data_IF_395677126304
#
_entry.id   IF_395677126304
#
_cell.length_a   1.000
_cell.length_b   1.000
_cell.length_c   1.000
_cell.angle_alpha   90.00
_cell.angle_beta   90.00
_cell.angle_gamma   90.00
#
_symmetry.space_group_name_H-M   'P 1'
#
loop_
_entity.id
_entity.type
_entity.pdbx_description
1 polymer ?
#
# COMPACT_ATOMS: atom_id res chain seq x y z
N UNK A 1 37.24 16.98 -55.69
CA UNK A 1 37.85 17.32 -54.48
C UNK A 1 36.74 16.78 -53.09
N UNK A 2 37.26 15.87 -52.22
CA UNK A 2 36.50 15.45 -51.20
C UNK A 2 35.92 16.22 -50.04
N UNK A 3 35.13 16.95 -49.76
CA UNK A 3 34.64 17.83 -48.42
C UNK A 3 33.62 16.81 -47.35
N UNK A 4 35.11 15.65 -46.44
CA UNK A 4 34.40 15.14 -45.45
C UNK A 4 33.74 16.34 -44.30
N UNK A 5 32.59 16.48 -44.10
CA UNK A 5 32.14 16.87 -42.93
C UNK A 5 31.90 16.01 -41.65
N UNK A 6 33.08 15.97 -41.04
CA UNK A 6 33.18 15.48 -39.43
C UNK A 6 32.27 15.81 -38.81
N UNK A 7 30.73 15.24 -38.77
CA UNK A 7 30.11 15.86 -37.46
C UNK A 7 30.80 15.68 -36.27
N UNK A 8 31.15 16.70 -35.37
CA UNK A 8 31.39 16.61 -34.35
C UNK A 8 30.68 15.85 -33.44
N UNK A 9 31.07 15.64 -32.19
CA UNK A 9 29.70 14.72 -31.33
C UNK A 9 28.77 15.43 -29.97
N UNK A 10 27.57 14.39 -30.13
CA UNK A 10 26.78 15.09 -29.14
C UNK A 10 26.41 13.87 -28.07
N UNK A 11 26.90 13.68 -27.40
CA UNK A 11 27.21 13.37 -25.93
C UNK A 11 26.56 13.85 -24.98
N UNK A 12 25.23 14.17 -25.22
CA UNK A 12 24.30 14.71 -24.19
C UNK A 12 23.49 13.62 -23.66
N UNK A 13 24.45 13.31 -22.34
CA UNK A 13 24.05 12.71 -21.19
C UNK A 13 23.00 13.32 -20.64
N UNK A 14 21.97 13.36 -20.86
CA UNK A 14 20.89 14.13 -19.39
C UNK A 14 20.55 13.45 -18.48
N UNK A 15 21.09 13.38 -18.26
CA UNK A 15 21.24 12.19 -16.27
C UNK A 15 21.02 13.14 -15.28
N UNK A 16 19.59 13.63 -15.54
CA UNK A 16 18.84 15.08 -14.81
C UNK A 16 17.51 14.90 -14.84
N UNK A 17 16.39 14.15 -15.38
CA UNK A 17 15.06 14.69 -14.92
C UNK A 17 14.08 13.70 -13.90
N UNK A 18 14.64 14.65 -12.77
CA UNK A 18 13.33 14.97 -11.84
C UNK A 18 11.94 15.40 -12.60
N UNK A 19 10.89 15.09 -12.69
CA UNK A 19 9.46 14.99 -11.65
C UNK A 19 8.84 13.38 -12.32
N UNK A 20 8.27 12.86 -11.29
CA UNK A 20 7.27 12.06 -11.49
C UNK A 20 6.62 11.49 -10.02
N UNK A 21 6.38 12.36 -9.08
CA UNK A 21 6.20 12.20 -7.87
C UNK A 21 4.90 13.84 -7.64
N UNK A 22 3.57 13.37 -7.14
CA UNK A 22 2.65 13.78 -6.40
C UNK A 22 1.57 12.77 -6.14
N UNK A 23 1.27 11.98 -5.42
CA UNK A 23 1.67 10.90 -5.21
C UNK A 23 -0.24 10.58 -4.02
N UNK A 24 -1.20 9.64 -4.76
CA UNK A 24 -2.40 8.90 -3.67
C UNK A 24 -2.41 7.85 -3.96
N UNK A 25 -2.76 7.07 -3.10
CA UNK A 25 -3.32 5.50 -2.91
C UNK A 25 -4.23 5.24 -1.89
N UNK A 26 -5.21 4.69 -2.20
CA UNK A 26 -5.88 4.48 -1.15
C UNK A 26 -7.01 3.15 -1.47
N UNK A 27 -7.01 2.20 -0.55
CA UNK A 27 -7.90 0.95 -0.64
C UNK A 27 -8.46 0.22 0.84
N UNK A 28 -9.65 -0.31 0.14
CA UNK A 28 -10.34 -1.39 1.73
C UNK A 28 -10.58 -2.58 0.54
N UNK A 29 -10.21 -2.72 -0.86
CA UNK A 29 -9.92 -4.24 -1.97
C UNK A 29 -9.10 -4.80 -1.76
N UNK A 30 -8.61 -4.62 0.10
CA UNK A 30 -7.68 -5.93 -0.11
C UNK A 30 -7.84 -7.02 1.12
N UNK A 31 -7.46 -8.26 1.07
CA UNK A 31 -6.91 -8.92 2.06
C UNK A 31 -5.87 -9.58 1.88
N UNK A 32 -5.29 -10.35 3.40
CA UNK A 32 -3.71 -10.73 3.63
C UNK A 32 -3.74 -11.79 4.15
N UNK A 33 -2.97 -12.39 4.21
CA UNK A 33 -2.44 -13.55 4.86
C UNK A 33 -1.13 -13.25 5.60
N UNK A 34 -0.50 -13.85 6.59
CA UNK A 34 0.45 -13.55 7.56
C UNK A 34 0.78 -14.62 8.41
N UNK A 35 2.24 -14.76 8.19
CA UNK A 35 2.55 -15.30 9.28
C UNK A 35 3.90 -14.85 9.91
N UNK A 36 3.74 -14.60 11.15
CA UNK A 36 4.93 -13.87 12.40
C UNK A 36 5.50 -14.89 13.38
N UNK A 37 7.09 -14.81 13.91
CA UNK A 37 7.77 -15.48 13.93
C UNK A 37 8.77 -15.15 15.68
N UNK A 38 7.90 -15.40 16.68
CA UNK A 38 8.47 -14.80 17.78
C UNK A 38 10.03 -14.94 18.08
N UNK A 39 10.60 -14.10 18.98
CA UNK A 39 12.17 -14.00 19.48
C UNK A 39 12.18 -13.38 20.72
N UNK A 40 12.95 -13.98 21.44
CA UNK A 40 13.45 -13.07 22.72
C UNK A 40 14.15 -11.61 22.69
N UNK A 41 14.95 -11.78 21.50
CA UNK A 41 15.90 -10.73 21.72
C UNK A 41 15.70 -9.75 19.87
N UNK A 42 15.82 -8.71 19.89
CA UNK A 42 15.83 -8.01 18.49
C UNK A 42 17.11 -8.64 17.66
N UNK A 43 18.13 -9.44 18.53
CA UNK A 43 19.49 -9.65 17.52
C UNK A 43 18.77 -11.05 16.87
N UNK A 44 18.23 -11.73 17.92
CA UNK A 44 17.50 -12.98 17.35
C UNK A 44 16.54 -13.13 16.11
N UNK A 45 15.82 -11.88 16.20
CA UNK A 45 14.81 -11.68 15.26
C UNK A 45 15.49 -10.99 13.88
N UNK A 46 16.41 -10.58 14.08
CA UNK A 46 17.19 -9.90 12.86
C UNK A 46 18.25 -10.86 12.14
N UNK A 47 18.27 -11.87 13.05
CA UNK A 47 19.52 -13.45 12.62
C UNK A 47 18.40 -14.50 12.28
N UNK A 48 17.05 -15.02 12.67
CA UNK A 48 16.31 -15.57 12.26
C UNK A 48 16.55 -16.69 13.27
N UNK A 49 17.67 -16.18 14.54
CA UNK A 49 18.07 -17.54 15.56
C UNK A 49 17.26 -17.35 16.50
N UNK A 50 16.93 -18.67 17.07
CA UNK A 50 16.43 -19.41 18.60
C UNK A 50 14.94 -18.67 18.32
N UNK A 51 14.44 -18.95 17.59
CA UNK A 51 12.93 -18.62 17.51
C UNK A 51 12.02 -19.57 18.79
N UNK A 52 10.93 -18.60 18.99
CA UNK A 52 9.93 -19.04 20.30
C UNK A 52 9.03 -19.69 19.94
N UNK A 53 8.48 -19.43 18.98
CA UNK A 53 7.15 -19.91 18.04
C UNK A 53 6.49 -19.62 17.01
N UNK A 54 5.67 -19.82 15.81
CA UNK A 54 5.40 -19.13 15.02
C UNK A 54 3.82 -18.89 14.63
N UNK A 55 3.10 -17.84 14.23
CA UNK A 55 1.63 -17.73 14.12
C UNK A 55 1.15 -17.23 12.93
N UNK A 56 0.50 -18.24 12.33
CA UNK A 56 0.00 -17.85 10.98
C UNK A 56 -1.79 -17.25 10.94
N UNK A 57 -1.70 -16.12 10.50
CA UNK A 57 -3.49 -15.68 9.90
C UNK A 57 -3.20 -15.86 8.63
N UNK A 58 -4.36 -16.86 7.70
CA UNK A 58 -4.57 -17.47 6.09
C UNK A 58 -6.05 -16.58 6.05
N UNK A 59 -5.70 -15.83 4.99
CA UNK A 59 -7.17 -15.34 4.32
C UNK A 59 -8.27 -16.30 4.17
N UNK A 60 -9.10 -15.90 4.49
CA UNK A 60 -10.26 -17.24 4.79
C UNK A 60 -11.27 -17.28 3.49
N UNK A 61 -12.61 -17.84 3.26
CA UNK A 61 -13.03 -18.11 2.41
C UNK A 61 -14.15 -16.42 2.48
N UNK A 62 -15.06 -16.44 1.68
CA UNK A 62 -15.45 -14.93 1.32
C UNK A 62 -16.10 -14.37 2.02
N UNK A 63 -16.36 -15.20 3.45
CA UNK A 63 -16.93 -14.44 4.46
C UNK A 63 -16.20 -14.11 5.85
N UNK A 64 -15.04 -14.88 5.58
CA UNK A 64 -13.43 -15.08 7.15
C UNK A 64 -12.47 -14.38 6.28
N UNK A 65 -12.83 -13.24 5.61
CA UNK A 65 -11.55 -12.61 5.24
C UNK A 65 -11.11 -11.59 6.20
N UNK A 66 -9.62 -10.97 5.82
CA UNK A 66 -8.51 -10.17 6.70
C UNK A 66 -8.60 -9.27 6.13
N UNK A 67 -9.69 -7.81 5.86
CA UNK A 67 -9.52 -6.55 5.55
C UNK A 67 -8.64 -5.93 6.04
N UNK A 68 -7.53 -5.81 5.32
CA UNK A 68 -6.44 -4.59 4.67
C UNK A 68 -7.35 -3.16 4.64
N UNK A 69 -7.62 -2.13 5.53
CA UNK A 69 -7.21 -0.75 5.13
C UNK A 69 -6.00 -0.18 4.77
N UNK A 70 -6.02 0.94 3.81
CA UNK A 70 -4.46 1.55 3.54
C UNK A 70 -4.89 3.01 2.66
N UNK A 71 -4.36 3.53 2.67
CA UNK A 71 -3.89 4.64 2.25
C UNK A 71 -2.50 5.11 2.54
N UNK A 72 -1.58 6.18 1.83
CA UNK A 72 -0.39 6.61 1.85
C UNK A 72 0.03 7.93 0.52
N UNK A 73 0.23 8.57 0.78
CA UNK A 73 -0.13 10.30 0.56
C UNK A 73 1.44 10.72 0.08
N UNK A 74 1.77 11.49 -0.44
CA UNK A 74 2.75 12.98 -1.03
C UNK A 74 3.11 13.17 -2.48
N UNK A 75 2.81 14.92 -2.34
CA UNK A 75 2.20 15.77 -1.44
C UNK A 75 0.98 16.10 -2.67
N UNK A 76 -0.16 15.80 -2.84
CA UNK A 76 -1.47 16.09 -3.13
C UNK A 76 -2.25 16.89 -1.76
N UNK A 77 -2.41 18.10 -2.59
CA UNK A 77 -2.80 19.56 -1.58
C UNK A 77 -3.48 19.35 -0.60
N UNK A 78 -4.42 18.29 -0.61
CA UNK A 78 -5.98 18.16 0.25
C UNK A 78 -6.35 16.25 -0.34
N UNK A 79 -5.83 15.21 0.61
CA UNK A 79 -6.47 14.85 1.49
C UNK A 79 -5.84 13.95 2.90
N UNK A 80 -5.67 14.30 3.81
CA UNK A 80 -5.14 16.01 4.20
C UNK A 80 -4.22 15.87 5.23
N UNK A 81 -2.84 15.69 5.21
CA UNK A 81 -2.26 15.40 4.26
C UNK A 81 -0.70 14.70 5.02
N UNK A 82 0.33 13.99 4.58
CA UNK A 82 1.57 13.54 4.75
C UNK A 82 1.54 12.74 5.49
N UNK A 83 1.72 10.92 5.26
CA UNK A 83 0.25 10.16 5.92
C UNK A 83 0.59 9.00 5.15
N UNK A 84 1.05 7.87 6.04
CA UNK A 84 1.16 6.00 5.65
C UNK A 84 0.39 5.11 6.40
N UNK A 85 -0.16 4.25 5.52
CA UNK A 85 -1.20 3.76 7.23
C UNK A 85 -1.73 2.34 6.42
N UNK A 86 -1.55 1.44 7.26
CA UNK A 86 -1.71 0.29 7.30
C UNK A 86 -3.18 -0.53 8.36
N UNK A 87 -4.46 -1.12 8.45
CA UNK A 87 -5.34 -0.26 9.15
C UNK A 87 -5.92 -2.11 8.81
N UNK A 88 -6.94 -2.44 9.94
CA UNK A 88 -7.65 -3.41 9.64
C UNK A 88 -9.12 -2.68 9.41
N UNK A 89 -9.94 -3.23 8.68
CA UNK A 89 -10.98 -2.38 7.52
C UNK A 89 -12.36 -2.76 8.62
N UNK A 90 -12.26 -2.15 10.13
CA UNK A 90 -13.36 -2.95 10.88
C UNK A 90 -14.71 -2.11 10.94
N UNK A 91 -14.57 -0.71 10.44
CA UNK A 91 -16.01 -0.11 10.25
C UNK A 91 -17.20 -0.43 9.75
N UNK A 92 -16.49 -0.96 8.51
CA UNK A 92 -17.41 -1.67 7.55
C UNK A 92 -18.79 -2.29 8.87
N UNK A 93 -20.50 -2.34 8.33
CA UNK A 93 -21.14 -3.02 9.20
C UNK A 93 -22.07 -3.45 8.34
N UNK A 94 -23.01 -4.66 9.68
CA UNK A 94 -23.92 -5.30 8.72
C UNK A 94 -25.30 -5.70 9.53
N UNK A 95 -24.93 -5.48 10.55
CA UNK A 95 -26.73 -5.46 11.66
C UNK A 95 -26.90 -4.12 11.71
N UNK A 96 -28.38 -4.05 10.78
CA UNK A 96 -29.28 -3.10 10.51
C UNK A 96 -30.03 -2.49 11.82
N UNK A 97 -29.69 -2.96 13.20
CA UNK A 97 -30.09 -2.20 14.23
C UNK A 97 -28.69 -1.00 14.77
N UNK A 98 -28.08 -1.20 14.19
CA UNK A 98 -26.60 -0.24 14.52
C UNK A 98 -26.62 0.97 13.26
N UNK A 99 -25.65 1.64 13.47
CA UNK A 99 -25.20 3.08 12.36
C UNK A 99 -24.43 2.49 11.82
N UNK A 100 -24.07 3.43 10.53
CA UNK A 100 -23.45 3.49 9.19
C UNK A 100 -22.04 3.62 9.76
N UNK A 101 -21.10 2.48 9.41
CA UNK A 101 -20.10 2.66 9.67
C UNK A 101 -19.54 2.05 11.25
N UNK A 102 -20.14 1.76 12.28
CA UNK A 102 -20.27 1.31 13.32
C UNK A 102 -19.34 0.28 13.86
N UNK A 103 -18.74 -1.22 13.17
CA UNK A 103 -18.00 -2.39 13.13
C UNK A 103 -19.01 -3.44 13.30
N UNK A 104 -20.79 -3.08 13.31
CA UNK A 104 -21.03 -4.41 14.14
C UNK A 104 -21.76 -5.04 12.51
N UNK A 105 -21.55 -6.78 13.27
CA UNK A 105 -21.20 -7.59 12.44
C UNK A 105 -20.18 -8.12 11.48
N UNK A 106 -19.19 -7.18 11.55
CA UNK A 106 -17.80 -6.87 11.03
C UNK A 106 -17.02 -8.37 11.58
N UNK A 107 -16.63 -8.80 11.31
CA UNK A 107 -15.42 -10.38 11.40
C UNK A 107 -13.93 -9.90 11.43
N UNK A 108 -13.49 -8.88 10.98
CA UNK A 108 -12.66 -7.70 11.43
C UNK A 108 -12.30 -6.63 12.80
N UNK A 109 -13.86 -6.15 12.96
CA UNK A 109 -14.18 -5.53 14.20
C UNK A 109 -13.14 -6.62 15.45
N UNK A 110 -12.35 -7.50 15.34
CA UNK A 110 -11.76 -7.72 16.44
C UNK A 110 -9.73 -8.03 16.13
N UNK A 111 -9.73 -8.21 17.94
CA UNK A 111 -7.96 -8.45 18.31
C UNK A 111 -7.65 -9.33 17.34
N UNK A 112 -7.82 -10.29 16.62
CA UNK A 112 -7.71 -11.78 15.89
C UNK A 112 -7.11 -11.03 14.53
N UNK A 113 -5.80 -11.35 14.43
CA UNK A 113 -5.18 -11.44 13.08
C UNK A 113 -5.00 -9.92 12.64
N UNK A 114 -5.10 -8.65 13.02
CA UNK A 114 -5.54 -7.38 13.31
C UNK A 114 -4.17 -6.81 12.67
N UNK A 115 -3.77 -5.42 11.70
CA UNK A 115 -2.81 -4.90 12.17
C UNK A 115 -3.07 -3.97 12.04
N UNK A 116 -2.42 -2.41 12.91
CA UNK A 116 -2.37 -0.75 12.69
C UNK A 116 -1.06 -0.01 12.58
N UNK A 117 -0.99 0.64 11.72
CA UNK A 117 -0.09 1.58 11.70
C UNK A 117 -0.99 2.89 11.28
N UNK A 118 -0.77 3.78 11.79
CA UNK A 118 -1.67 5.21 10.88
C UNK A 118 -0.41 6.26 11.84
N UNK A 119 0.50 6.50 11.02
CA UNK A 119 1.21 7.28 10.56
C UNK A 119 0.51 8.47 9.71
N UNK A 120 0.77 9.95 10.41
CA UNK A 120 -0.47 10.99 10.24
C UNK A 120 0.74 12.05 10.06
N UNK A 121 1.65 12.26 10.39
CA UNK A 121 2.58 13.41 9.53
C UNK A 121 3.61 12.46 8.54
N UNK A 122 3.27 11.41 8.76
CA UNK A 122 4.74 10.12 7.93
C UNK A 122 6.18 10.36 7.99
N UNK A 123 6.73 11.03 9.50
CA UNK A 123 7.78 11.00 10.08
C UNK A 123 8.57 9.38 10.60
N UNK A 124 7.70 8.49 10.40
CA UNK A 124 8.31 6.85 10.21
C UNK A 124 8.84 6.63 8.86
N UNK A 125 7.99 7.04 8.31
CA UNK A 125 8.37 7.03 6.71
C UNK A 125 9.91 7.29 6.06
N UNK A 126 10.87 6.08 6.09
CA UNK A 126 12.02 5.62 5.53
C UNK A 126 12.28 5.89 3.89
N UNK A 127 11.21 5.53 2.98
CA UNK A 127 11.21 6.11 1.96
C UNK A 127 9.79 5.56 0.98
N UNK A 128 9.38 6.06 0.33
CA UNK A 128 8.33 5.44 -0.55
C UNK A 128 8.68 5.95 -2.11
N UNK A 129 7.96 5.23 -3.40
CA UNK A 129 8.31 5.58 -4.42
C UNK A 129 6.40 4.96 -4.64
N UNK A 130 5.72 5.32 -5.90
CA UNK A 130 4.98 4.66 -6.48
C UNK A 130 4.52 5.62 -7.83
N UNK A 131 4.38 4.86 -8.84
CA UNK A 131 4.08 5.21 -10.52
C UNK A 131 3.35 4.21 -11.00
N UNK A 132 2.59 5.27 -12.42
CA UNK A 132 1.98 3.67 -13.22
C UNK A 132 3.08 3.37 -14.26
N UNK A 133 3.29 2.33 -13.87
CA UNK A 133 4.18 1.00 -14.49
C UNK A 133 3.52 0.81 -15.72
N UNK A 134 2.36 1.08 -15.78
CA UNK A 134 1.43 0.83 -16.87
C UNK A 134 0.35 2.26 -17.45
N UNK A 135 0.41 2.99 -18.20
CA UNK A 135 -0.37 3.95 -18.04
C UNK A 135 -1.30 3.92 -19.47
N UNK A 136 -2.53 3.29 -19.76
CA UNK A 136 -3.01 3.78 -20.84
C UNK A 136 -4.26 4.58 -20.73
N UNK A 137 -4.33 5.98 -20.70
CA UNK A 137 -5.14 6.96 -20.20
C UNK A 137 -6.15 6.89 -21.01
N UNK A 138 -7.33 6.77 -19.95
CA UNK A 138 -9.02 7.12 -21.06
C UNK A 138 -9.17 5.37 -21.46
N UNK A 139 -8.44 4.41 -21.18
CA UNK A 139 -8.80 3.33 -21.58
C UNK A 139 -9.06 2.46 -20.11
N UNK A 140 -10.31 1.58 -20.23
CA UNK A 140 -10.75 1.62 -19.72
C UNK A 140 -9.79 -0.09 -19.08
N UNK A 141 -10.31 -0.56 -17.73
CA UNK A 141 -9.26 -1.70 -17.42
C UNK A 141 -7.37 -1.72 -17.92
N UNK A 142 -6.37 -0.71 -18.29
CA UNK A 142 -5.73 -0.54 -19.48
C UNK A 142 -4.95 -0.10 -18.50
N UNK A 143 -4.71 0.52 -17.06
CA UNK A 143 -3.31 0.92 -16.60
C UNK A 143 -2.85 0.08 -15.13
N UNK A 144 -1.63 0.07 -14.61
CA UNK A 144 -1.14 -0.49 -13.45
C UNK A 144 -0.38 0.16 -12.76
N UNK A 145 -0.87 0.24 -11.58
CA UNK A 145 -0.30 1.15 -10.32
C UNK A 145 0.73 0.16 -9.52
N UNK A 146 1.80 0.95 -8.79
CA UNK A 146 3.05 -0.20 -8.49
C UNK A 146 3.66 1.38 -7.37
N UNK A 147 3.48 0.41 -5.87
CA UNK A 147 4.09 1.04 -4.66
C UNK A 147 5.32 -0.31 -4.26
N UNK A 148 6.29 1.09 -3.72
CA UNK A 148 7.23 0.75 -2.84
C UNK A 148 7.29 1.20 -1.65
N UNK A 149 6.95 1.10 -0.44
CA UNK A 149 7.02 1.76 1.07
C UNK A 149 7.63 0.99 1.74
N UNK A 150 8.26 2.14 2.52
CA UNK A 150 9.49 1.63 3.83
C UNK A 150 9.19 2.50 4.97
N UNK A 151 9.33 1.80 6.35
CA UNK A 151 9.26 2.61 7.44
C UNK A 151 10.13 1.80 8.31
N UNK A 152 10.34 2.70 9.89
CA UNK A 152 10.79 2.02 11.08
C UNK A 152 10.73 3.15 12.29
N UNK A 153 10.63 2.77 13.25
CA UNK A 153 10.06 3.48 14.82
C UNK A 153 9.35 3.71 15.47
N UNK A 154 8.27 3.95 14.48
CA UNK A 154 6.68 3.70 15.17
C UNK A 154 6.17 3.39 15.76
N UNK A 155 5.59 4.11 17.20
CA UNK A 155 4.82 3.53 18.35
C UNK A 155 3.88 3.55 19.04
N UNK A 156 3.09 2.82 19.60
CA UNK A 156 1.49 2.93 19.94
C UNK A 156 1.09 3.87 20.23
N UNK A 157 1.99 5.13 21.10
CA UNK A 157 1.97 6.25 22.06
C UNK A 157 1.86 6.97 21.09
N UNK A 158 2.49 7.17 20.09
CA UNK A 158 1.91 8.41 18.81
C UNK A 158 1.77 8.32 17.07
N UNK A 159 1.69 7.00 16.72
CA UNK A 159 2.04 6.62 15.46
C UNK A 159 0.97 5.45 14.94
N UNK A 160 -0.40 4.88 15.84
CA UNK A 160 -0.41 4.41 17.04
C UNK A 160 0.15 2.95 17.00
N UNK A 161 1.10 2.59 16.35
CA UNK A 161 1.72 1.18 15.98
C UNK A 161 0.91 -0.21 17.15
N UNK A 162 0.29 -0.79 16.21
CA UNK A 162 0.24 -1.95 16.72
C UNK A 162 -0.16 -3.07 15.67
N UNK A 163 0.33 -4.18 16.28
CA UNK A 163 -0.11 -5.71 15.45
C UNK A 163 -0.16 -7.04 16.31
N UNK A 164 -0.72 -7.93 15.72
CA UNK A 164 -1.33 -8.91 16.25
C UNK A 164 -0.07 -10.07 17.10
N UNK A 165 -0.41 -10.47 18.33
CA UNK A 165 0.55 -11.74 19.11
C UNK A 165 0.07 -12.68 19.01
N UNK A 166 -0.86 -13.62 18.04
CA UNK A 166 -1.32 -14.87 17.63
C UNK A 166 -2.26 -15.26 18.19
N UNK A 167 -2.97 -14.68 19.16
CA UNK A 167 -4.14 -14.96 20.13
C UNK A 167 -5.60 -14.67 19.10
N UNK A 168 -6.06 -15.51 19.49
CA UNK A 168 -7.78 -15.31 19.27
C UNK A 168 -8.69 -14.52 20.26
N UNK A 169 -8.66 -12.97 19.63
CA UNK A 169 -9.83 -12.25 20.75
C UNK A 169 -8.79 -11.70 21.53
N UNK A 170 -9.16 -11.17 23.01
CA UNK A 170 -8.49 -10.53 23.59
C UNK A 170 -8.82 -9.17 23.93
N UNK A 171 -8.11 -8.24 24.50
CA UNK A 171 -8.04 -6.52 24.27
C UNK A 171 -6.66 -6.10 23.24
N UNK A 172 -7.23 -5.01 23.13
CA UNK A 172 -6.46 -4.17 22.00
C UNK A 172 -4.85 -3.77 22.92
N UNK A 173 -4.97 -3.74 24.02
CA UNK A 173 -3.64 -3.53 25.34
C UNK A 173 -2.79 -4.30 25.15
N UNK A 174 -3.12 -5.65 24.32
CA UNK A 174 -1.95 -6.56 24.68
C UNK A 174 -1.11 -6.75 23.82
N UNK A 175 -1.40 -5.70 22.39
CA UNK A 175 -1.01 -5.82 21.52
C UNK A 175 0.06 -4.59 21.20
N UNK A 176 0.33 -4.02 22.24
CA UNK A 176 0.81 -2.66 22.01
C UNK A 176 2.61 -2.93 21.89
N UNK A 177 3.10 -1.52 20.91
CA UNK A 177 4.32 -2.23 20.76
C UNK A 177 4.95 -1.40 20.05
N UNK A 178 6.25 -1.21 18.83
CA UNK A 178 6.72 -0.29 18.33
C UNK A 178 7.29 -1.18 16.84
N UNK A 179 7.38 -0.64 15.89
CA UNK A 179 7.83 -1.08 14.61
C UNK A 179 9.18 -0.93 14.30
N UNK A 180 10.11 -1.84 14.89
CA UNK A 180 11.80 -1.54 14.44
C UNK A 180 11.80 -1.79 13.02
N UNK A 181 11.02 -2.32 11.82
CA UNK A 181 10.99 -1.77 10.41
C UNK A 181 9.50 -2.18 9.87
N UNK A 182 9.01 -1.74 8.72
CA UNK A 182 8.03 -2.46 8.07
C UNK A 182 8.63 -2.30 6.60
N UNK A 183 8.13 -2.74 5.58
CA UNK A 183 8.24 -2.80 4.51
C UNK A 183 7.12 -3.22 3.74
N UNK A 184 6.25 -1.97 2.43
CA UNK A 184 5.19 -3.03 1.53
C UNK A 184 5.42 -2.58 0.90
N UNK A 185 5.11 -3.79 -0.44
CA UNK A 185 5.03 -3.78 -1.98
C UNK A 185 3.93 -3.83 -2.36
N UNK A 186 3.25 -3.56 -3.58
CA UNK A 186 1.71 -3.77 -3.88
C UNK A 186 2.06 -3.43 -5.65
N UNK A 187 1.16 -3.93 -6.38
CA UNK A 187 0.84 -3.65 -7.73
C UNK A 187 -0.43 -3.94 -7.47
N UNK A 188 -1.07 -3.00 -8.47
CA UNK A 188 -2.39 -3.44 -8.97
C UNK A 188 -2.77 -2.96 -10.13
N UNK A 189 -3.79 -3.80 -10.97
CA UNK A 189 -4.21 -3.98 -12.81
C UNK A 189 -5.49 -4.37 -12.76
N UNK A 190 -5.78 -3.33 -14.04
CA UNK A 190 -6.93 -3.62 -14.27
C UNK A 190 -8.02 -2.25 -13.35
N UNK A 191 -6.97 -1.40 -13.58
CA UNK A 191 -7.19 0.24 -13.93
C UNK A 191 -7.75 1.06 -14.81
N UNK A 192 -8.96 2.15 -14.54
CA UNK A 192 -9.22 3.59 -15.66
C UNK A 192 -8.44 4.60 -15.15
N UNK A 193 -7.14 4.46 -15.55
CA UNK A 193 -6.50 6.19 -15.20
C UNK A 193 -7.03 7.13 -15.87
N UNK A 194 -7.15 8.23 -15.47
CA UNK A 194 -7.72 9.48 -16.46
C UNK A 194 -6.73 10.53 -15.40
N UNK A 195 -6.52 11.89 -16.48
CA UNK A 195 -5.81 12.98 -16.46
C UNK A 195 -6.44 13.75 -14.87
N UNK A 196 -6.57 14.04 -13.85
CA UNK A 196 -7.10 14.44 -12.66
C UNK A 196 -6.54 16.11 -12.51
N UNK A 197 -7.29 17.11 -13.09
CA UNK A 197 -7.17 18.55 -12.97
C UNK A 197 -6.99 19.30 -12.10
N UNK A 198 -7.93 18.77 -11.20
CA UNK A 198 -7.52 19.11 -9.49
C UNK A 198 -5.89 18.97 -8.91
N UNK A 199 -5.59 17.74 -9.01
CA UNK A 199 -4.58 17.07 -8.12
C UNK A 199 -3.34 16.71 -8.91
N UNK A 200 -3.28 17.01 -10.43
CA UNK A 200 -2.27 17.13 -11.37
C UNK A 200 -1.80 16.44 -11.54
N UNK A 201 -2.21 14.79 -11.80
CA UNK A 201 -1.70 13.92 -11.88
C UNK A 201 -2.47 12.90 -12.57
N UNK A 202 -1.87 11.46 -13.31
CA UNK A 202 -3.13 10.52 -13.69
C UNK A 202 -3.51 9.99 -12.14
N UNK A 203 -4.91 9.98 -12.11
CA UNK A 203 -5.45 9.16 -10.90
C UNK A 203 -6.82 7.92 -12.20
N UNK A 204 -6.58 6.94 -10.93
CA UNK A 204 -7.81 6.18 -11.09
C UNK A 204 -9.02 5.73 -10.10
N UNK A 205 -10.46 5.57 -10.02
CA UNK A 205 -10.90 5.72 -8.78
C UNK A 205 -12.03 4.85 -9.23
N UNK A 206 -11.50 3.53 -9.38
CA UNK A 206 -11.92 2.00 -9.40
C UNK A 206 -11.32 1.25 -9.09
N UNK A 207 -11.70 -0.14 -8.70
CA UNK A 207 -11.39 -1.23 -8.36
C UNK A 207 -10.40 -2.24 -9.03
N UNK A 208 -9.33 -2.55 -8.46
CA UNK A 208 -8.32 -3.08 -9.44
C UNK A 208 -9.05 -5.09 -9.32
N UNK A 209 -8.98 -4.99 -10.94
CA UNK A 209 -9.47 -6.64 -11.26
C UNK A 209 -8.17 -7.75 -10.08
N UNK A 210 -6.67 -7.33 -10.12
CA UNK A 210 -6.17 -8.11 -9.01
C UNK A 210 -5.07 -6.85 -9.00
N UNK A 211 -4.56 -7.62 -7.69
CA UNK A 211 -3.82 -7.18 -6.44
C UNK A 211 -2.37 -8.05 -6.32
N UNK A 212 -1.60 -7.38 -6.35
CA UNK A 212 -0.46 -8.43 -5.87
C UNK A 212 0.63 -7.74 -4.50
N UNK A 213 1.18 -8.12 -4.15
CA UNK A 213 2.06 -7.51 -3.12
C UNK A 213 2.59 -8.04 -1.40
N UNK A 214 3.15 -7.44 -0.98
CA UNK A 214 3.82 -8.07 0.71
C UNK A 214 3.74 -7.09 1.44
N UNK A 215 3.42 -7.29 3.10
CA UNK A 215 3.68 -6.62 4.12
C UNK A 215 4.95 -7.74 4.77
N UNK A 216 6.26 -7.00 5.56
CA UNK A 216 6.85 -7.40 6.32
C UNK A 216 7.78 -6.56 7.07
N UNK A 217 8.29 -7.19 8.12
CA UNK A 217 8.90 -6.44 8.97
C UNK A 217 9.12 -6.94 10.45
N UNK A 218 9.79 -5.83 11.04
CA UNK A 218 10.39 -6.17 12.68
C UNK A 218 9.30 -6.14 13.94
N UNK A 219 8.28 -6.32 14.42
CA UNK A 219 8.00 -5.87 15.53
C UNK A 219 8.08 -5.92 17.20
N UNK A 220 8.13 -5.14 18.18
CA UNK A 220 8.22 -5.47 19.26
C UNK A 220 7.14 -5.28 20.65
N UNK A 221 6.46 -5.98 20.97
CA UNK A 221 5.19 -6.39 21.73
C UNK A 221 5.91 -5.87 23.29
N UNK A 222 5.18 -4.68 23.50
CA UNK A 222 5.81 -4.42 25.40
C UNK A 222 4.30 -4.26 25.78
N UNK A 223 3.55 -5.16 25.60
CA UNK A 223 2.32 -5.09 26.77
C UNK A 223 2.82 -5.25 28.15
N UNK A 224 2.06 -4.60 29.09
CA UNK A 224 2.17 -4.18 30.61
C UNK A 224 1.10 -5.10 31.35
N UNK A 225 0.19 -5.67 30.25
CA UNK A 225 -0.73 -6.69 31.16
C UNK A 225 -0.92 -7.97 31.37
N UNK A 226 -0.26 -8.52 30.33
CA UNK A 226 0.07 -9.69 30.10
C UNK A 226 1.12 -9.89 29.29
N UNK A 227 2.64 -10.23 29.89
CA UNK A 227 4.02 -10.14 29.59
C UNK A 227 4.00 -11.13 28.70
N UNK A 228 3.46 -12.28 28.89
CA UNK A 228 3.63 -14.18 28.07
C UNK A 228 3.66 -13.49 26.06
N UNK A 229 3.01 -12.31 25.98
CA UNK A 229 2.93 -12.27 24.73
C UNK A 229 4.21 -11.00 24.07
N UNK A 230 4.68 -10.83 24.93
CA UNK A 230 6.30 -9.93 24.98
C UNK A 230 7.37 -10.34 24.29
N UNK A 231 8.05 -9.70 23.79
CA UNK A 231 8.91 -10.33 22.83
C UNK A 231 9.11 -9.36 20.96
N UNK A 232 9.38 -9.59 20.31
CA UNK A 232 10.41 -9.83 18.67
C UNK A 232 9.85 -10.51 17.91
N UNK A 233 8.62 -10.18 17.29
CA UNK A 233 7.67 -10.55 15.98
C UNK A 233 8.47 -10.25 14.61
N UNK A 234 9.04 -10.79 13.94
CA UNK A 234 9.40 -10.83 12.71
C UNK A 234 8.15 -11.22 11.52
N UNK A 235 7.13 -10.38 11.06
CA UNK A 235 5.88 -10.05 10.40
C UNK A 235 6.23 -10.65 8.76
N UNK A 236 5.56 -11.51 8.49
CA UNK A 236 5.88 -11.80 6.55
C UNK A 236 4.63 -11.87 6.17
N UNK A 237 3.93 -11.13 5.54
CA UNK A 237 2.75 -11.54 4.55
C UNK A 237 2.32 -10.94 3.31
N UNK A 238 1.12 -11.82 2.57
CA UNK A 238 0.96 -11.20 1.04
C UNK A 238 -0.18 -10.70 0.82
N UNK A 239 -0.54 -9.74 0.06
CA UNK A 239 -1.44 -9.09 0.06
C UNK A 239 -2.59 -9.66 -1.33
N UNK A 240 -4.16 -9.78 -1.03
CA UNK A 240 -4.17 -10.47 -2.22
C UNK A 240 -5.87 -9.79 -2.25
N UNK A 241 -6.56 -9.80 -3.33
CA UNK A 241 -7.62 -8.89 -3.88
C UNK A 241 -8.47 -9.54 -3.69
N UNK A 242 -9.45 -8.39 -2.57
CA UNK A 242 -10.82 -8.38 -2.15
C UNK A 242 -10.91 -8.59 -0.60
N UNK A 243 -12.20 -7.90 -0.44
CA UNK A 243 -12.17 -8.06 1.59
C UNK A 243 -13.38 -8.88 1.51
N UNK A 244 -13.68 -8.95 2.90
CA UNK A 244 -14.83 -9.62 3.58
C UNK A 244 -16.12 -8.37 2.78
N UNK A 245 -15.50 -7.02 3.44
CA UNK A 245 -16.77 -5.95 3.50
C UNK A 245 -17.23 -5.42 2.04
N UNK A 246 -16.04 -5.70 0.79
CA UNK A 246 -16.81 -6.22 -0.37
C UNK A 246 -17.71 -7.12 -0.94
N UNK A 247 -17.08 -8.32 -0.19
CA UNK A 247 -18.37 -9.35 -0.50
C UNK A 247 -19.27 -8.96 0.37
N UNK A 248 -19.55 -8.30 1.00
CA UNK A 248 -21.19 -7.90 1.61
C UNK A 248 -21.93 -7.44 0.63
N UNK A 249 -21.57 -6.63 -0.01
CA UNK A 249 -21.69 -5.52 -1.02
C UNK A 249 -23.34 -4.40 -0.74
N UNK A 250 -24.44 -5.13 -0.91
CA UNK A 250 -25.65 -4.66 -0.73
C UNK A 250 -25.95 -5.25 0.77
N UNK A 251 -25.68 -5.51 1.73
CA UNK A 251 -25.78 -6.37 2.82
C UNK A 251 -24.85 -5.15 4.05
N UNK A 252 -24.87 -4.37 3.70
CA UNK A 252 -23.59 -2.99 4.11
C UNK A 252 -24.98 -2.43 4.18
N UNK A 253 -24.59 -1.61 5.54
CA UNK A 253 -25.68 -0.65 6.09
C UNK A 253 -25.13 0.82 5.27
N UNK A 254 -23.78 0.97 5.02
CA UNK A 254 -23.59 2.02 3.83
C UNK A 254 -23.03 1.54 3.19
N UNK A 255 -22.25 2.55 2.27
CA UNK A 255 -22.13 2.59 0.87
C UNK A 255 -20.17 1.72 1.46
N UNK A 256 -19.48 0.63 0.26
CA UNK A 256 -18.30 0.58 0.22
C UNK A 256 -17.78 1.37 -0.62
N UNK A 257 -16.34 1.84 0.20
CA UNK A 257 -16.00 2.78 -0.45
C UNK A 257 -14.85 2.06 -1.93
N UNK A 258 -14.80 3.32 -2.65
CA UNK A 258 -13.66 3.09 -4.03
C UNK A 258 -12.83 2.92 -3.64
N UNK A 259 -11.53 2.13 -4.31
CA UNK A 259 -10.58 2.59 -4.29
C UNK A 259 -10.09 3.63 -5.12
N UNK A 260 -8.90 3.74 -4.85
CA UNK A 260 -8.07 5.31 -5.57
C UNK A 260 -6.81 5.29 -5.48
N UNK A 261 -5.97 5.22 -6.36
CA UNK A 261 -4.48 5.21 -7.30
C UNK A 261 -4.35 7.00 -7.66
N UNK A 262 -2.86 7.15 -7.46
CA UNK A 262 -2.88 8.30 -8.18
C UNK A 262 -1.44 8.59 -8.45
N UNK A 263 -0.80 8.86 -9.44
CA UNK A 263 0.50 9.25 -9.80
C UNK A 263 1.11 10.05 -10.90
N UNK A 264 2.04 10.83 -10.82
CA UNK A 264 2.78 11.89 -12.01
C UNK A 264 3.51 10.75 -12.67
N UNK A 265 3.42 10.38 -14.01
CA UNK A 265 4.13 9.66 -14.90
C UNK A 265 5.83 10.20 -14.93
N UNK A 266 6.69 9.49 -14.86
CA UNK A 266 8.12 9.09 -15.13
C UNK A 266 8.65 10.02 -16.69
N UNK A 267 9.43 11.05 -16.34
CA UNK A 267 9.94 11.93 -17.55
C UNK A 267 10.57 10.61 -18.28
N UNK A 268 11.07 10.02 -18.28
CA UNK A 268 11.36 9.03 -19.26
C UNK A 268 10.50 8.17 -19.96
N UNK A 269 9.41 7.96 -19.58
CA UNK A 269 7.58 7.64 -20.42
C UNK A 269 7.58 8.89 -21.56
N UNK A 270 7.33 10.32 -20.84
CA UNK A 270 6.99 11.10 -21.86
C UNK A 270 7.97 11.47 -22.91
N UNK A 271 9.47 11.26 -22.73
CA UNK A 271 10.55 11.24 -23.40
C UNK A 271 10.27 9.89 -25.24
N UNK A 272 10.33 9.20 -24.31
CA UNK A 272 9.66 7.76 -25.06
C UNK A 272 8.16 8.12 -25.97
N UNK A 273 7.55 8.78 -25.61
CA UNK A 273 5.83 9.34 -26.57
C UNK A 273 6.76 10.23 -27.39
N UNK A 274 7.28 11.54 -26.80
CA UNK A 274 7.82 12.69 -27.66
C UNK A 274 8.85 11.97 -28.97
N UNK A 275 9.57 10.68 -29.18
CA UNK A 275 10.72 10.36 -30.11
C UNK A 275 9.74 9.38 -30.70
N UNK A 276 8.77 8.80 -30.11
CA UNK A 276 7.56 8.49 -31.25
C UNK A 276 7.04 9.46 -32.41
N UNK A 277 6.51 10.24 -31.75
CA UNK A 277 5.44 11.28 -32.40
C UNK A 277 6.93 11.71 -33.24
N UNK A 278 7.71 12.51 -33.15
CA UNK A 278 9.12 12.93 -33.65
C UNK A 278 9.16 11.71 -35.15
N UNK A 279 9.41 10.39 -35.03
CA UNK A 279 9.86 9.47 -35.84
C UNK A 279 8.44 9.18 -36.87
N UNK A 280 7.23 9.42 -36.56
CA UNK A 280 6.18 9.21 -37.42
C UNK A 280 5.93 10.66 -37.86
N UNK A 281 6.51 11.61 -37.60
CA UNK A 281 6.26 13.07 -38.17
C UNK A 281 7.07 12.84 -39.48
N UNK A 282 8.62 12.54 -39.09
CA UNK A 282 9.12 12.08 -40.02
C UNK A 282 9.20 10.98 -41.11
N UNK A 283 8.60 10.23 -40.92
CA UNK A 283 7.77 9.30 -42.05
C UNK A 283 7.04 10.36 -43.15
N UNK A 284 6.40 10.76 -42.17
CA UNK A 284 5.01 11.60 -43.10
C UNK A 284 5.63 12.57 -43.55
N UNK A 285 6.64 12.86 -43.75
CA UNK A 285 7.24 14.43 -44.66
C UNK A 285 8.28 13.41 -45.24
N UNK A 286 8.31 11.98 -45.62
CA UNK A 286 8.79 11.50 -47.05
C UNK A 286 7.95 10.84 -47.79
N UNK A 287 6.97 11.61 -48.15
CA UNK A 287 5.71 11.43 -48.57
C UNK A 287 5.22 12.36 -49.65
#
# INVERSE_FOLDING_TARGET
MKTRYTLLAAMAAVSAMSFGQRFFMSTDLMSYDMTMTKYATLSDAQNATNALGSYTLTDGATNDRRDMGTYFVRDVATFDTDQAIFLTAWWYTTDPNNGLYSGWGNPNNTNTGFIQMYDGDASTVTSWDAQWSVLNAGVADGSTFTLSAQGAGADYTSDFARLWHGATGGAGSLTRGIFHSWNFQYSATGLTADWDNTHGLYAAYDHPDAVTGSISGIFENTNTTDTQYNGFYVFNGNLNVGSWAYAQGGNLNGAFADSAFGAVPEPGSMALLGLVALAGLRKRAKK
#
